data_IF_604869749890
#
_entry.id   IF_604869749890
#
_cell.length_a   1.000
_cell.length_b   1.000
_cell.length_c   1.000
_cell.angle_alpha   90.00
_cell.angle_beta   90.00
_cell.angle_gamma   90.00
#
_symmetry.space_group_name_H-M   'P 1'
#
loop_
_entity.id
_entity.type
_entity.pdbx_description
1 polymer ?
#
# COMPACT_ATOMS: atom_id res chain seq x y z
N UNK A 1 -42.71 -33.18 -7.63
CA UNK A 1 -41.75 -32.75 -8.22
C UNK A 1 -41.88 -31.30 -7.58
N UNK A 2 -41.32 -30.95 -6.46
CA UNK A 2 -40.88 -29.72 -5.95
C UNK A 2 -39.55 -29.16 -6.85
N UNK A 3 -39.72 -27.68 -7.28
CA UNK A 3 -39.12 -27.20 -7.81
C UNK A 3 -37.96 -26.53 -6.79
N UNK A 4 -36.63 -27.01 -7.42
CA UNK A 4 -35.35 -26.84 -6.58
C UNK A 4 -35.46 -25.03 -6.40
N UNK A 5 -35.37 -24.93 -5.32
CA UNK A 5 -35.49 -23.03 -4.88
C UNK A 5 -33.80 -22.99 -5.50
N UNK A 6 -33.64 -21.88 -6.74
CA UNK A 6 -32.80 -21.49 -7.17
C UNK A 6 -31.94 -20.88 -5.75
N UNK A 7 -31.06 -21.46 -5.29
CA UNK A 7 -30.46 -21.29 -3.89
C UNK A 7 -30.21 -20.10 -3.51
N UNK A 8 -30.43 -18.86 -2.60
CA UNK A 8 -30.35 -17.83 -2.24
C UNK A 8 -29.05 -17.53 -2.61
N UNK A 9 -29.16 -15.77 -3.77
CA UNK A 9 -28.04 -15.50 -4.26
C UNK A 9 -26.75 -15.64 -3.27
N UNK A 10 -26.79 -15.34 -2.32
CA UNK A 10 -25.74 -15.39 -1.08
C UNK A 10 -25.29 -16.52 -1.17
N UNK A 11 -26.15 -17.89 -0.73
CA UNK A 11 -25.40 -19.04 -0.67
C UNK A 11 -24.85 -19.61 -2.29
N UNK A 12 -24.98 -19.38 -3.34
CA UNK A 12 -24.11 -19.18 -4.61
C UNK A 12 -23.24 -18.22 -4.30
N UNK A 13 -23.28 -17.25 -4.06
CA UNK A 13 -21.66 -16.61 -4.07
C UNK A 13 -20.72 -16.68 -3.16
N UNK A 14 -21.12 -17.57 -1.95
CA UNK A 14 -20.13 -18.52 -1.00
C UNK A 14 -19.78 -19.62 -1.52
N UNK A 15 -20.15 -20.56 -2.37
CA UNK A 15 -19.85 -21.15 -2.90
C UNK A 15 -19.33 -21.20 -4.06
N UNK A 16 -18.98 -20.34 -4.55
CA UNK A 16 -17.90 -19.72 -5.86
C UNK A 16 -16.91 -18.88 -4.75
N UNK A 17 -17.12 -18.59 -4.14
CA UNK A 17 -15.90 -18.30 -3.04
C UNK A 17 -14.95 -19.17 -2.88
N UNK A 18 -15.54 -20.49 -1.93
CA UNK A 18 -15.02 -21.64 -1.72
C UNK A 18 -14.71 -22.57 -2.94
N UNK A 19 -14.74 -22.60 -4.37
CA UNK A 19 -14.56 -23.00 -5.37
C UNK A 19 -13.03 -22.42 -6.07
N UNK A 20 -12.71 -20.69 -5.15
CA UNK A 20 -11.98 -20.32 -6.09
C UNK A 20 -12.21 -19.39 -7.30
N UNK A 21 -14.32 -19.23 -7.93
CA UNK A 21 -14.47 -18.26 -8.27
C UNK A 21 -14.52 -17.01 -7.82
N UNK A 22 -13.63 -16.31 -7.32
CA UNK A 22 -13.44 -15.14 -6.65
C UNK A 22 -13.99 -13.78 -7.39
N UNK A 23 -13.74 -13.64 -8.44
CA UNK A 23 -14.56 -12.31 -9.19
C UNK A 23 -15.93 -12.50 -9.05
N UNK A 24 -16.30 -14.06 -9.73
CA UNK A 24 -17.95 -14.09 -9.71
C UNK A 24 -18.31 -13.92 -8.35
N UNK A 25 -18.12 -14.54 -7.34
CA UNK A 25 -18.49 -14.49 -5.78
C UNK A 25 -18.47 -12.65 -5.21
N UNK A 26 -17.21 -12.36 -5.53
CA UNK A 26 -17.31 -10.33 -5.64
C UNK A 26 -18.35 -9.85 -6.35
N UNK A 27 -18.88 -10.26 -7.24
CA UNK A 27 -19.69 -9.53 -7.76
C UNK A 27 -20.90 -9.78 -7.25
N UNK A 28 -21.52 -11.04 -7.09
CA UNK A 28 -22.68 -11.13 -5.87
C UNK A 28 -22.87 -10.79 -4.70
N UNK A 29 -21.53 -10.60 -4.22
CA UNK A 29 -21.56 -9.89 -2.62
C UNK A 29 -21.78 -8.70 -2.88
N UNK A 30 -21.07 -8.13 -3.71
CA UNK A 30 -21.16 -6.78 -3.96
C UNK A 30 -22.41 -6.02 -4.54
N UNK A 31 -23.29 -6.87 -5.07
CA UNK A 31 -24.50 -6.19 -5.37
C UNK A 31 -25.65 -6.43 -4.14
N UNK A 32 -25.81 -7.68 -3.56
CA UNK A 32 -26.47 -7.77 -2.50
C UNK A 32 -25.88 -6.65 -1.40
N UNK A 33 -24.32 -6.28 -1.19
CA UNK A 33 -24.22 -5.54 -0.14
C UNK A 33 -24.60 -4.26 -0.30
N UNK A 34 -25.08 -3.37 -1.27
CA UNK A 34 -25.42 -2.12 -2.00
C UNK A 34 -26.68 -2.09 -1.65
N UNK A 35 -27.65 -3.45 -1.60
CA UNK A 35 -28.89 -3.12 -1.06
C UNK A 35 -29.10 -3.15 0.37
N UNK A 36 -29.10 -1.90 0.42
CA UNK A 36 -29.25 -1.55 1.80
C UNK A 36 -30.52 -2.13 2.92
N UNK A 37 -31.69 -2.28 2.06
CA UNK A 37 -32.84 -2.73 2.46
C UNK A 37 -32.97 -4.14 2.55
N UNK A 38 -31.91 -5.07 1.96
CA UNK A 38 -31.88 -6.34 1.38
C UNK A 38 -31.57 -7.25 2.96
N UNK A 39 -32.30 -8.43 2.97
CA UNK A 39 -32.15 -9.01 4.23
C UNK A 39 -30.91 -9.78 4.22
N UNK A 40 -30.04 -10.05 3.26
CA UNK A 40 -28.54 -10.39 2.93
C UNK A 40 -27.49 -9.44 3.13
N UNK A 41 -28.04 -8.15 2.75
CA UNK A 41 -26.69 -7.06 3.33
C UNK A 41 -25.60 -7.07 4.31
N UNK A 42 -26.07 -7.51 5.22
CA UNK A 42 -24.43 -7.67 6.25
C UNK A 42 -23.56 -8.63 6.42
N UNK A 43 -24.60 -9.85 5.85
CA UNK A 43 -23.64 -11.21 5.39
C UNK A 43 -22.54 -11.34 4.25
N UNK A 44 -23.54 -10.28 2.71
CA UNK A 44 -23.16 -9.91 1.84
C UNK A 44 -21.24 -9.11 2.40
N UNK A 45 -21.84 -7.96 2.49
CA UNK A 45 -20.65 -7.15 3.36
C UNK A 45 -19.46 -7.73 3.60
N UNK A 46 -19.98 -8.49 4.73
CA UNK A 46 -18.71 -9.43 4.87
C UNK A 46 -17.97 -10.42 4.40
N UNK A 47 -18.99 -11.16 3.42
CA UNK A 47 -18.24 -11.81 2.26
C UNK A 47 -17.91 -11.16 1.41
N UNK A 48 -18.16 -9.64 0.44
CA UNK A 48 -17.01 -8.86 0.04
C UNK A 48 -16.12 -8.81 0.60
N UNK A 49 -15.48 -8.46 1.85
CA UNK A 49 -14.56 -7.93 2.86
C UNK A 49 -13.27 -9.10 2.18
N UNK A 50 -14.08 -10.62 2.80
CA UNK A 50 -12.96 -11.76 2.86
C UNK A 50 -12.81 -12.13 1.20
N UNK A 51 -13.34 -11.81 0.08
CA UNK A 51 -13.19 -12.38 -1.24
C UNK A 51 -12.28 -11.50 -1.85
N UNK A 52 -12.00 -9.79 -1.52
CA UNK A 52 -11.43 -8.71 -1.98
C UNK A 52 -10.11 -8.56 -1.27
N UNK A 53 -10.16 -8.61 -0.21
CA UNK A 53 -8.96 -9.34 0.53
C UNK A 53 -7.92 -10.30 -0.15
N UNK A 54 -8.75 -11.42 -0.17
CA UNK A 54 -8.16 -12.83 -1.11
C UNK A 54 -7.31 -11.88 -2.27
N UNK A 55 -8.72 -11.91 -2.99
CA UNK A 55 -7.88 -11.70 -4.26
C UNK A 55 -7.32 -10.60 -4.44
N UNK A 56 -7.02 -9.39 -3.56
CA UNK A 56 -5.52 -8.58 -3.58
C UNK A 56 -4.61 -9.20 -3.11
N UNK A 57 -4.91 -10.06 -2.04
CA UNK A 57 -3.62 -10.22 -1.62
C UNK A 57 -2.40 -11.35 -2.78
N UNK A 58 -3.62 -12.41 -3.27
CA UNK A 58 -3.46 -13.31 -4.53
C UNK A 58 -2.55 -12.57 -5.58
N UNK A 59 -3.29 -11.56 -6.27
CA UNK A 59 -2.22 -10.00 -6.78
C UNK A 59 -1.56 -9.80 -6.82
N UNK A 60 -0.78 -8.87 -5.10
CA UNK A 60 0.18 -9.20 -4.67
C UNK A 60 1.28 -9.52 -4.69
N UNK A 61 1.37 -10.60 -4.66
CA UNK A 61 1.93 -12.09 -4.53
C UNK A 61 2.02 -12.82 -5.61
N UNK A 62 1.45 -12.28 -6.93
CA UNK A 62 1.86 -12.34 -7.97
C UNK A 62 2.33 -11.63 -9.10
N UNK A 63 2.98 -10.28 -8.00
CA UNK A 63 3.35 -8.68 -8.76
C UNK A 63 2.62 -8.19 -9.24
N UNK A 64 0.91 -7.79 -9.42
CA UNK A 64 -0.22 -7.25 -10.05
C UNK A 64 -0.59 -6.24 -9.01
N UNK A 65 -0.04 -5.23 -8.56
CA UNK A 65 -0.56 -4.38 -7.63
C UNK A 65 -1.68 -3.19 -8.17
N UNK A 66 -1.38 -3.09 -9.84
CA UNK A 66 -2.58 -2.20 -9.98
C UNK A 66 -3.69 -2.57 -10.19
N UNK A 67 -3.70 -4.31 -10.16
CA UNK A 67 -5.00 -5.18 -10.36
C UNK A 67 -5.96 -4.99 -8.99
N UNK A 68 -4.68 -5.34 -7.96
CA UNK A 68 -4.89 -5.24 -6.85
C UNK A 68 -5.48 -3.82 -6.11
N UNK A 69 -4.94 -3.09 -6.57
CA UNK A 69 -5.72 -1.73 -6.36
C UNK A 69 -7.28 -1.70 -6.39
N UNK A 70 -7.45 -2.38 -7.98
CA UNK A 70 -8.20 -1.85 -8.88
C UNK A 70 -9.60 -2.98 -7.88
N UNK A 71 -9.13 -3.72 -7.41
CA UNK A 71 -10.51 -4.98 -6.97
C UNK A 71 -10.74 -4.17 -5.26
N UNK A 72 -9.75 -3.82 -5.02
CA UNK A 72 -9.90 -2.80 -3.56
C UNK A 72 -10.39 -1.75 -3.71
N UNK A 73 -10.66 -0.69 -4.65
CA UNK A 73 -11.15 -0.10 -4.95
C UNK A 73 -12.55 -0.03 -5.45
N UNK A 74 -12.91 -1.02 -5.66
CA UNK A 74 -14.31 -1.55 -6.11
C UNK A 74 -15.14 -1.70 -5.35
N UNK A 75 -14.18 -2.51 -3.89
CA UNK A 75 -14.97 -3.17 -2.88
C UNK A 75 -15.52 -1.82 -1.74
N UNK A 76 -14.42 -0.93 -2.03
CA UNK A 76 -14.34 0.24 -0.72
C UNK A 76 -15.06 0.96 -1.20
N UNK A 77 -15.72 0.91 -2.75
CA UNK A 77 -17.03 1.86 -3.48
C UNK A 77 -18.31 1.60 -2.79
N UNK A 78 -18.46 -0.02 -1.98
CA UNK A 78 -19.49 -0.15 -1.59
C UNK A 78 -19.54 0.25 0.26
N UNK A 79 -20.61 0.97 0.18
CA UNK A 79 -20.46 2.37 1.31
C UNK A 79 -20.34 1.05 2.60
N UNK A 80 -21.21 -0.05 2.84
CA UNK A 80 -22.00 -1.42 3.60
C UNK A 80 -20.42 -2.01 3.83
N UNK A 81 -19.36 -2.72 3.31
CA UNK A 81 -18.39 -3.33 3.21
C UNK A 81 -17.86 -3.41 4.45
N UNK A 82 -17.66 -4.18 5.16
CA UNK A 82 -16.86 -4.76 6.28
C UNK A 82 -15.50 -4.15 6.36
N UNK A 83 -14.72 -4.26 7.51
CA UNK A 83 -13.68 -3.99 7.87
C UNK A 83 -12.62 -2.78 6.83
N UNK A 84 -13.36 -2.03 6.39
CA UNK A 84 -12.82 -1.22 5.58
C UNK A 84 -11.20 -0.30 5.69
N UNK A 85 -11.29 -0.68 7.08
CA UNK A 85 -9.59 -0.45 7.05
C UNK A 85 -8.39 -1.25 6.81
N UNK A 86 -8.93 -2.24 6.51
CA UNK A 86 -8.19 -3.42 7.01
C UNK A 86 -7.88 -3.10 4.99
N UNK A 87 -9.00 -3.03 4.34
CA UNK A 87 -8.89 -3.29 2.96
C UNK A 87 -8.24 -1.81 2.22
N UNK A 88 -8.44 -0.98 3.27
CA UNK A 88 -7.48 0.84 2.97
C UNK A 88 -6.31 0.17 3.09
N UNK A 89 -5.71 -0.67 4.17
CA UNK A 89 -4.11 -1.19 4.42
C UNK A 89 -3.57 -1.69 2.97
N UNK A 90 -4.17 -2.81 2.82
CA UNK A 90 -4.02 -3.60 1.33
C UNK A 90 -3.96 -2.34 0.09
N UNK A 91 -4.48 -1.55 -0.07
CA UNK A 91 -4.26 -0.84 -0.98
C UNK A 91 -3.30 0.05 -1.16
N UNK A 92 -3.18 0.76 0.02
CA UNK A 92 -1.90 1.36 0.00
C UNK A 92 -0.66 0.48 0.08
N UNK A 93 -0.35 -0.79 0.33
CA UNK A 93 0.71 -1.39 0.25
C UNK A 93 0.34 -2.00 -1.38
N UNK A 94 0.04 -2.25 -1.78
CA UNK A 94 -0.25 -1.81 -3.68
C UNK A 94 -0.03 -0.72 -3.65
N UNK A 95 -0.38 0.34 -3.70
CA UNK A 95 0.35 1.47 -4.23
C UNK A 95 1.90 1.74 -3.83
N UNK A 96 2.41 1.33 -2.55
CA UNK A 96 4.28 0.81 -2.01
C UNK A 96 4.55 0.07 -3.13
N UNK A 97 3.76 -1.11 -3.78
CA UNK A 97 4.31 -2.08 -4.98
C UNK A 97 4.53 -1.22 -6.36
N UNK A 98 3.29 -0.69 -6.75
CA UNK A 98 3.43 0.33 -7.88
C UNK A 98 4.89 1.66 -7.70
N UNK A 99 4.72 2.26 -6.55
CA UNK A 99 5.51 3.18 -6.36
C UNK A 99 7.37 2.54 -6.47
N UNK A 100 7.59 1.69 -5.80
CA UNK A 100 8.33 0.70 -6.07
C UNK A 100 8.97 0.23 -7.93
N UNK A 101 7.70 0.06 -8.14
CA UNK A 101 8.13 -0.66 -9.87
C UNK A 101 8.50 0.89 -10.59
N UNK A 102 8.16 2.00 -10.12
CA UNK A 102 8.30 3.28 -10.78
C UNK A 102 9.72 4.24 -10.38
N UNK A 103 9.99 3.64 -9.18
CA UNK A 103 11.65 3.99 -8.71
C UNK A 103 12.70 2.82 -9.60
N UNK A 104 12.46 1.54 -9.54
CA UNK A 104 13.03 1.08 -10.30
C UNK A 104 13.29 1.58 -11.91
N UNK A 105 12.06 1.42 -12.47
CA UNK A 105 12.59 2.18 -14.12
C UNK A 105 13.10 3.25 -13.69
N UNK A 106 13.06 4.23 -13.38
CA UNK A 106 13.61 5.70 -13.05
C UNK A 106 14.84 5.49 -12.93
N UNK A 107 15.30 4.28 -11.89
CA UNK A 107 16.93 3.43 -11.74
C UNK A 107 17.26 3.20 -12.75
N UNK A 108 16.61 2.34 -13.47
CA UNK A 108 17.03 1.61 -15.23
C UNK A 108 17.10 2.99 -16.05
N UNK A 109 15.88 3.60 -16.66
CA UNK A 109 16.45 4.48 -17.08
C UNK A 109 18.18 5.81 -17.35
N UNK A 110 17.71 5.95 -15.86
CA UNK A 110 19.24 7.07 -15.60
C UNK A 110 20.59 6.57 -16.00
N UNK A 111 20.09 5.08 -16.11
CA UNK A 111 21.63 3.85 -16.72
C UNK A 111 22.16 4.52 -18.09
N UNK A 112 21.31 4.65 -19.23
CA UNK A 112 21.36 5.09 -20.43
C UNK A 112 21.37 6.40 -21.09
N UNK A 113 20.85 7.28 -20.36
CA UNK A 113 20.55 8.47 -20.27
C UNK A 113 21.74 9.57 -19.71
N UNK A 114 21.84 10.88 -20.49
CA UNK A 114 23.01 11.53 -19.87
C UNK A 114 21.78 12.36 -18.63
N UNK A 115 21.04 11.40 -17.80
CA UNK A 115 20.04 11.33 -16.78
C UNK A 115 21.13 12.73 -15.66
N UNK A 116 20.25 13.34 -14.89
CA UNK A 116 20.45 14.44 -13.54
C UNK A 116 20.54 13.32 -12.69
N UNK A 117 22.08 13.10 -12.11
CA UNK A 117 22.75 12.16 -11.15
C UNK A 117 22.17 12.38 -9.60
N UNK A 118 21.19 13.86 -9.68
CA UNK A 118 20.20 13.73 -8.96
C UNK A 118 19.32 13.43 -8.61
N UNK A 119 18.96 13.05 -9.93
CA UNK A 119 17.55 12.15 -9.96
C UNK A 119 17.26 10.93 -10.21
N UNK A 120 18.41 10.31 -10.73
CA UNK A 120 19.20 8.69 -10.35
C UNK A 120 19.45 8.84 -8.59
N UNK A 121 20.08 9.08 -8.26
CA UNK A 121 20.43 9.52 -6.59
C UNK A 121 18.99 9.25 -5.56
N UNK A 122 17.96 9.99 -6.16
CA UNK A 122 16.88 10.39 -5.14
C UNK A 122 15.96 9.05 -5.77
N UNK A 123 15.57 8.67 -7.02
CA UNK A 123 15.28 7.34 -7.38
C UNK A 123 15.49 6.14 -6.59
N UNK A 124 17.19 5.89 -6.63
CA UNK A 124 18.07 5.18 -5.42
C UNK A 124 17.54 4.61 -4.83
N UNK A 125 17.52 6.39 -3.83
CA UNK A 125 17.09 6.58 -2.13
C UNK A 125 15.87 5.87 -2.18
N UNK A 126 14.42 6.77 -2.49
CA UNK A 126 13.64 5.98 -2.40
C UNK A 126 12.84 4.90 -2.56
N UNK A 127 13.45 4.02 -3.84
CA UNK A 127 13.40 2.77 -3.65
C UNK A 127 14.18 2.10 -2.41
N UNK A 128 15.08 1.91 -2.14
CA UNK A 128 15.68 1.79 -1.06
C UNK A 128 15.25 1.54 0.03
N UNK A 129 14.42 3.14 0.63
CA UNK A 129 13.58 3.16 2.02
C UNK A 129 12.40 2.57 1.52
N UNK A 130 11.53 2.36 0.14
CA UNK A 130 10.53 1.87 0.33
C UNK A 130 10.43 0.77 0.36
N UNK A 131 11.39 -0.24 -0.22
CA UNK A 131 11.31 -1.68 0.01
C UNK A 131 11.06 -2.93 1.31
N UNK A 132 12.01 -1.49 2.46
CA UNK A 132 11.37 -2.42 3.82
C UNK A 132 10.07 -2.11 3.98
N UNK A 133 9.56 -1.81 3.58
CA UNK A 133 8.13 -1.40 3.89
C UNK A 133 7.20 -2.58 3.80
N UNK A 134 7.84 -3.37 2.42
CA UNK A 134 7.13 -4.20 2.01
C UNK A 134 7.77 -5.65 2.36
N UNK A 135 8.88 -5.31 3.33
CA UNK A 135 9.53 -6.76 4.14
C UNK A 135 10.62 -7.00 2.97
N UNK A 136 10.76 -6.39 2.47
CA UNK A 136 12.21 -6.57 1.38
C UNK A 136 13.43 -6.16 1.02
N UNK A 137 13.08 -6.19 2.53
CA UNK A 137 14.90 -5.91 3.41
C UNK A 137 16.57 -6.11 2.46
N UNK A 138 16.48 -7.44 2.02
CA UNK A 138 17.97 -7.96 1.31
C UNK A 138 17.50 -7.22 -0.46
N UNK A 139 16.62 -6.88 -0.48
CA UNK A 139 16.70 -5.84 -2.16
C UNK A 139 16.73 -4.06 -2.04
N UNK A 140 16.56 -3.80 -0.56
CA UNK A 140 16.63 -2.72 -0.23
C UNK A 140 18.27 -2.42 -0.10
N UNK A 141 19.31 -3.35 0.69
CA UNK A 141 20.35 -3.31 1.08
C UNK A 141 21.04 -3.37 -0.82
N UNK A 142 20.65 -3.99 -1.50
CA UNK A 142 21.16 -4.10 -3.15
C UNK A 142 21.11 -3.02 -3.47
N UNK A 143 19.45 -2.38 -3.61
CA UNK A 143 19.95 -0.83 -4.60
C UNK A 143 20.76 -0.24 -3.79
N UNK A 144 20.85 -0.24 -2.58
CA UNK A 144 22.13 0.86 -1.88
C UNK A 144 23.42 0.86 -2.08
N UNK A 145 23.66 -0.27 -2.12
CA UNK A 145 25.28 -1.10 -3.07
C UNK A 145 25.24 -0.53 -4.13
N UNK A 146 24.27 -0.65 -4.75
CA UNK A 146 24.17 -0.43 -6.41
C UNK A 146 24.54 0.97 -6.65
N UNK A 147 23.94 1.87 -6.17
CA UNK A 147 24.13 3.51 -5.95
C UNK A 147 25.54 3.99 -5.21
N UNK A 148 25.99 3.17 -4.32
CA UNK A 148 27.35 3.16 -3.31
C UNK A 148 28.27 3.25 -4.46
N UNK A 149 28.12 2.05 -5.82
CA UNK A 149 29.25 1.52 -6.27
C UNK A 149 28.63 1.78 -7.43
N UNK A 150 28.36 3.09 -8.05
CA UNK A 150 27.58 3.59 -8.98
C UNK A 150 29.24 4.12 -10.11
N UNK A 151 29.36 3.48 -11.40
CA UNK A 151 30.52 4.18 -12.17
C UNK A 151 30.62 5.61 -12.46
N UNK A 152 28.94 6.44 -12.21
CA UNK A 152 29.36 7.77 -11.91
C UNK A 152 29.10 8.11 -10.26
N UNK A 153 30.73 8.71 -10.46
CA UNK A 153 30.88 9.07 -9.47
C UNK A 153 30.09 10.47 -8.80
N UNK A 154 29.33 11.13 -9.22
CA UNK A 154 28.55 12.38 -8.79
C UNK A 154 27.17 11.32 -8.12
N UNK A 155 26.75 10.43 -8.68
CA UNK A 155 25.74 9.55 -8.66
C UNK A 155 26.25 9.03 -7.14
N UNK A 156 27.03 8.27 -7.18
CA UNK A 156 27.59 7.37 -6.06
C UNK A 156 27.94 8.73 -4.71
N UNK A 157 28.19 9.56 -4.82
CA UNK A 157 28.56 10.91 -3.86
C UNK A 157 26.90 11.29 -3.32
N UNK A 158 26.34 11.50 -4.36
CA UNK A 158 24.39 11.97 -4.48
C UNK A 158 24.52 10.37 -2.85
N UNK A 159 24.05 9.39 -3.61
CA UNK A 159 24.07 8.72 -2.73
C UNK A 159 24.70 8.46 -1.12
N UNK A 160 25.39 8.14 -1.24
CA UNK A 160 26.56 8.11 0.39
C UNK A 160 25.78 9.73 0.84
N UNK A 161 25.56 10.79 0.35
CA UNK A 161 24.84 12.31 1.13
C UNK A 161 23.41 11.90 1.56
N UNK A 162 23.07 11.22 0.80
CA UNK A 162 21.19 10.92 1.13
C UNK A 162 21.07 9.50 2.09
N UNK A 163 21.94 8.14 1.72
CA UNK A 163 21.76 7.19 3.16
C UNK A 163 21.68 8.15 4.27
N UNK A 164 23.52 8.84 4.61
CA UNK A 164 23.44 9.23 6.01
C UNK A 164 22.36 10.16 6.58
N UNK A 165 21.11 10.82 5.88
CA UNK A 165 20.19 11.01 6.41
C UNK A 165 18.98 10.73 6.96
N UNK A 166 18.79 10.82 8.46
CA UNK A 166 17.64 10.60 9.34
C UNK A 166 16.73 10.85 8.63
N UNK A 167 15.77 10.13 8.24
CA UNK A 167 14.30 10.75 7.69
C UNK A 167 12.83 10.95 9.22
N UNK A 168 13.74 10.91 10.28
CA UNK A 168 13.20 11.67 12.01
C UNK A 168 12.47 12.88 11.17
N UNK A 169 11.45 13.43 11.15
CA UNK A 169 11.06 14.42 11.76
C UNK A 169 11.64 15.08 12.65
N UNK A 170 12.34 16.44 12.18
CA UNK A 170 12.74 17.21 13.54
C UNK A 170 12.07 17.25 14.35
N UNK A 171 12.21 17.10 15.56
CA UNK A 171 11.63 17.31 16.95
C UNK A 171 11.48 18.76 17.13
N UNK A 172 10.94 19.19 17.29
CA UNK A 172 10.73 20.79 17.00
C UNK A 172 11.71 21.23 18.43
N UNK A 173 12.28 21.92 17.96
CA UNK A 173 13.78 22.73 19.15
C UNK A 173 12.76 23.09 20.41
N UNK A 174 13.45 22.43 21.68
CA UNK A 174 12.95 22.76 23.16
C UNK A 174 13.03 24.05 23.10
N UNK A 175 12.20 24.86 23.10
CA UNK A 175 12.36 26.28 23.88
C UNK A 175 12.81 25.97 25.54
N UNK A 176 13.67 26.60 25.71
CA UNK A 176 14.02 26.82 26.85
C UNK A 176 13.44 27.11 27.81
N UNK A 177 12.43 26.34 28.94
CA UNK A 177 11.52 26.91 30.01
C UNK A 177 11.80 28.42 30.50
N UNK A 178 10.75 28.86 30.29
CA UNK A 178 10.40 30.13 31.20
C UNK A 178 10.79 30.14 32.59
N UNK A 179 12.69 30.18 32.83
CA UNK A 179 12.90 30.33 34.22
C UNK A 179 12.10 31.38 34.97
N UNK A 180 11.27 30.88 36.42
CA UNK A 180 10.75 32.06 36.95
C UNK A 180 11.82 33.01 37.68
N UNK A 181 11.31 34.15 37.21
CA UNK A 181 11.76 35.26 38.23
C UNK A 181 10.54 35.96 38.74
N UNK A 182 10.93 35.42 40.22
CA UNK A 182 10.37 35.65 41.53
C UNK A 182 11.10 37.04 41.23
N UNK A 183 10.52 38.24 41.59
CA UNK A 183 11.52 39.21 41.93
C UNK A 183 10.89 39.97 43.18
N UNK A 184 10.67 38.93 44.61
CA UNK A 184 10.39 39.80 45.47
C UNK A 184 11.18 41.40 45.79
N UNK A 185 10.77 42.63 46.39
CA UNK A 185 10.99 43.76 46.85
C UNK A 185 10.56 44.92 46.58
N UNK A 186 9.42 45.53 47.44
CA UNK A 186 10.18 45.90 48.39
C UNK A 186 9.58 47.29 48.77
N UNK A 187 8.88 48.20 49.04
CA UNK A 187 8.70 49.65 49.42
C UNK A 187 7.56 50.24 49.58
#
# INVERSE_FOLDING_TARGET
>A
MTAVDPGRPIDQARRLAENGDLGEAAAIFAELAADAEGPDQADAAVGLSVVAERMAADLLDDGQPEQAADVLLEALSVTAVADAARLRILLGIAHLDMACGQFANAVEEGRWEDGEAETGALAIELLARTLPLRGRDADAETVWRYGLDHPDEVVAEQVRLRMGRDVRPAAGSDTPGVDGAVSENGG
#
